data_IF_977324123060
#
_entry.id   IF_977324123060
#
_cell.length_a   1.000
_cell.length_b   1.000
_cell.length_c   1.000
_cell.angle_alpha   90.00
_cell.angle_beta   90.00
_cell.angle_gamma   90.00
#
_symmetry.space_group_name_H-M   'P 1'
#
loop_
_entity.id
_entity.type
_entity.pdbx_description
1 polymer ?
#
# COMPACT_ATOMS: atom_id res chain seq x y z
N UNK A 1 -12.69 7.93 -4.76
CA UNK A 1 -10.95 7.90 -4.10
C UNK A 1 -10.31 8.69 -3.87
N UNK A 2 -10.89 10.12 -4.28
CA UNK A 2 -9.90 11.38 -4.46
C UNK A 2 -9.64 11.18 -2.56
N UNK A 3 -10.20 11.35 -1.27
CA UNK A 3 -9.92 10.80 -0.13
C UNK A 3 -8.32 10.35 0.20
N UNK A 4 -8.87 9.01 -0.31
CA UNK A 4 -7.55 8.22 -0.01
C UNK A 4 -6.31 8.38 -0.62
N UNK A 5 -6.69 8.77 -1.62
CA UNK A 5 -5.05 8.78 -2.52
C UNK A 5 -4.46 10.70 -1.79
N UNK A 6 -5.21 11.78 -1.58
CA UNK A 6 -4.99 12.74 -0.17
C UNK A 6 -3.98 11.85 0.98
N UNK A 7 -4.71 11.00 1.71
CA UNK A 7 -4.38 10.59 3.10
C UNK A 7 -2.91 9.24 2.41
N UNK A 8 -3.08 9.07 1.33
CA UNK A 8 -1.83 8.39 1.05
C UNK A 8 -0.48 9.27 0.60
N UNK A 9 -0.69 10.37 0.03
CA UNK A 9 -0.06 11.45 -0.75
C UNK A 9 0.68 11.62 0.26
N UNK A 10 0.23 12.64 1.80
CA UNK A 10 0.79 13.00 2.73
C UNK A 10 1.45 11.93 3.56
N UNK A 11 1.13 10.76 3.57
CA UNK A 11 1.72 9.50 4.36
C UNK A 11 3.48 9.51 4.23
N UNK A 12 3.11 9.08 2.31
CA UNK A 12 4.36 9.19 1.75
C UNK A 12 5.74 10.59 1.85
N UNK A 13 4.77 11.69 1.67
CA UNK A 13 5.65 13.07 2.19
C UNK A 13 6.03 13.06 3.27
N UNK A 14 5.57 12.69 4.60
CA UNK A 14 5.63 12.31 6.13
C UNK A 14 6.73 11.55 6.24
N UNK A 15 6.95 10.39 5.13
CA UNK A 15 7.91 8.99 5.64
C UNK A 15 9.23 9.51 5.19
N UNK A 16 10.12 9.60 5.20
CA UNK A 16 11.09 9.77 4.95
C UNK A 16 12.29 8.35 4.16
N UNK A 17 11.52 7.09 4.90
CA UNK A 17 11.98 5.73 4.46
C UNK A 17 11.00 5.22 3.37
N UNK A 18 10.13 5.73 3.11
CA UNK A 18 9.24 5.03 2.03
C UNK A 18 9.77 5.39 0.14
N UNK A 19 9.95 4.46 -0.25
CA UNK A 19 10.39 4.40 -1.12
C UNK A 19 9.30 3.85 -2.49
N UNK A 20 9.39 4.41 -3.42
CA UNK A 20 8.66 3.60 -4.76
C UNK A 20 9.01 2.72 -5.22
N UNK A 21 8.33 1.69 -5.84
CA UNK A 21 8.57 0.83 -6.57
C UNK A 21 9.74 1.14 -8.05
N UNK A 22 10.76 0.29 -8.28
CA UNK A 22 11.50 1.10 -8.89
C UNK A 22 11.06 1.16 -10.77
N UNK A 23 9.75 0.90 -11.13
CA UNK A 23 9.31 0.88 -12.28
C UNK A 23 8.61 2.70 -12.18
N UNK A 24 7.96 2.74 -11.02
CA UNK A 24 7.03 3.62 -10.51
C UNK A 24 7.66 4.57 -10.09
N UNK A 25 8.66 4.74 -9.14
CA UNK A 25 9.70 6.00 -9.16
C UNK A 25 9.30 7.11 -10.14
N UNK A 26 9.60 7.22 -11.12
CA UNK A 26 9.72 8.64 -12.00
C UNK A 26 8.42 9.19 -11.90
N UNK A 27 7.61 8.64 -11.81
CA UNK A 27 6.10 8.91 -11.42
C UNK A 27 5.43 9.04 -10.59
N UNK A 28 6.31 8.61 -9.78
CA UNK A 28 5.54 8.79 -8.44
C UNK A 28 4.40 7.89 -8.20
N UNK A 29 4.56 6.98 -8.23
CA UNK A 29 3.53 6.07 -8.36
C UNK A 29 3.01 5.40 -7.47
N UNK A 30 1.81 6.13 -6.07
CA UNK A 30 1.62 4.76 -5.20
C UNK A 30 0.31 3.79 -5.34
N UNK A 31 -0.40 4.29 -6.67
CA UNK A 31 -1.60 3.27 -5.95
C UNK A 31 -2.62 3.59 -7.92
N UNK A 32 -3.71 2.74 -8.43
CA UNK A 32 -4.65 2.65 -8.89
C UNK A 32 -5.88 2.48 -7.98
N UNK A 33 -6.52 3.61 -8.41
CA UNK A 33 -8.07 3.18 -8.11
C UNK A 33 -8.85 3.72 -9.41
N UNK A 34 -9.47 2.37 -9.39
CA UNK A 34 -10.08 2.38 -10.63
C UNK A 34 -12.06 1.78 -10.37
N UNK A 35 -13.07 2.03 -10.28
CA UNK A 35 -14.00 1.86 -9.79
C UNK A 35 -14.03 1.59 -8.65
N UNK A 36 -14.40 0.05 -8.34
CA UNK A 36 -14.61 -0.48 -7.04
C UNK A 36 -13.00 -1.20 -6.35
N UNK A 37 -12.01 -1.03 -7.37
CA UNK A 37 -10.82 -2.06 -7.52
C UNK A 37 -9.50 -0.73 -7.20
N UNK A 38 -8.84 -0.91 -6.13
CA UNK A 38 -7.65 -0.29 -5.47
C UNK A 38 -6.64 -1.44 -5.49
N UNK A 39 -5.60 -0.74 -6.71
CA UNK A 39 -4.23 -0.95 -5.99
C UNK A 39 -2.99 -0.39 -5.51
N UNK A 40 -2.09 -1.06 -4.92
CA UNK A 40 -1.39 -0.24 -3.86
C UNK A 40 -0.12 -0.85 -4.35
N UNK A 41 0.77 0.06 -4.45
CA UNK A 41 2.30 0.13 -5.33
C UNK A 41 3.36 0.41 -4.51
N UNK A 42 4.43 -0.15 -3.58
CA UNK A 42 5.49 0.36 -4.05
C UNK A 42 6.90 -0.53 -3.75
N UNK A 43 8.06 -0.32 -3.11
CA UNK A 43 8.99 -0.71 -2.48
C UNK A 43 8.90 -2.08 -1.94
N UNK A 44 9.43 -3.30 -1.90
CA UNK A 44 9.60 -4.34 -1.42
C UNK A 44 10.44 -4.22 -0.07
N UNK A 45 10.44 -3.25 0.68
CA UNK A 45 10.41 -2.75 1.96
C UNK A 45 9.45 -3.04 2.75
N UNK A 46 9.81 -3.21 4.32
CA UNK A 46 8.47 -3.34 5.13
C UNK A 46 8.23 -2.30 5.23
N UNK A 47 9.33 -0.95 5.53
CA UNK A 47 8.76 0.41 6.00
C UNK A 47 7.99 0.72 4.75
N UNK A 48 8.06 0.95 3.46
CA UNK A 48 7.29 1.40 2.40
C UNK A 48 5.69 0.97 2.47
N UNK A 49 5.77 -0.16 2.84
CA UNK A 49 4.65 -1.35 3.00
C UNK A 49 4.03 -0.78 4.19
N UNK A 50 4.08 -0.70 5.49
CA UNK A 50 3.74 -0.02 7.02
C UNK A 50 3.28 1.72 6.54
N UNK A 51 3.81 2.59 5.48
CA UNK A 51 3.44 3.44 5.08
C UNK A 51 1.68 3.66 4.53
N UNK A 52 1.90 2.41 3.36
CA UNK A 52 0.93 2.35 2.80
C UNK A 52 -0.07 1.75 3.54
N UNK A 53 -0.30 0.73 4.30
CA UNK A 53 -0.95 0.39 5.69
C UNK A 53 -1.53 1.17 6.21
N UNK A 54 -0.85 2.00 6.83
CA UNK A 54 -1.18 3.04 7.65
C UNK A 54 -2.06 4.15 7.31
N UNK A 55 -1.91 4.37 5.82
CA UNK A 55 -2.95 5.82 5.05
C UNK A 55 -4.13 4.45 4.71
N UNK A 56 -3.95 3.67 4.26
CA UNK A 56 -5.18 2.86 4.28
C UNK A 56 -6.25 2.32 5.69
N UNK A 57 -5.37 2.11 6.54
CA UNK A 57 -6.31 1.90 7.84
C UNK A 57 -6.82 3.33 8.38
N UNK A 58 -6.21 4.53 8.31
CA UNK A 58 -6.28 5.64 8.27
C UNK A 58 -7.66 6.18 7.27
N UNK A 59 -7.81 5.64 5.87
CA UNK A 59 -8.81 5.76 5.59
C UNK A 59 -10.14 4.94 5.54
N UNK A 60 -10.10 3.78 6.02
CA UNK A 60 -10.83 2.40 6.43
C UNK A 60 -11.30 3.48 7.77
N UNK A 61 -10.58 3.73 8.71
CA UNK A 61 -11.49 4.29 10.36
C UNK A 61 -12.15 5.46 9.79
N UNK A 62 -12.01 6.32 9.20
CA UNK A 62 -12.69 7.77 8.32
C UNK A 62 -14.02 7.67 7.46
N UNK A 63 -13.72 6.49 6.69
CA UNK A 63 -14.92 6.56 5.68
C UNK A 63 -15.94 5.09 5.92
N UNK A 64 -15.69 4.16 7.18
CA UNK A 64 -16.22 3.23 7.15
C UNK A 64 -15.89 1.92 6.04
N UNK A 65 -14.87 2.45 4.92
CA UNK A 65 -14.68 1.54 4.23
C UNK A 65 -13.83 0.38 4.17
N UNK A 66 -13.91 -1.10 4.58
CA UNK A 66 -13.09 -1.59 4.32
C UNK A 66 -12.06 -2.55 3.15
N UNK A 67 -11.13 -2.86 3.15
CA UNK A 67 -10.91 -4.03 1.78
C UNK A 67 -11.43 -5.11 2.31
N UNK A 68 -11.70 -5.51 1.40
CA UNK A 68 -12.34 -7.15 1.32
C UNK A 68 -11.44 -7.99 1.30
N UNK A 69 -11.21 -8.57 2.34
CA UNK A 69 -10.00 -9.51 2.73
C UNK A 69 -10.16 -11.17 1.65
N UNK A 70 -11.39 -11.62 1.41
CA UNK A 70 -11.35 -12.69 0.18
C UNK A 70 -10.93 -12.26 -1.20
N UNK A 71 -11.25 -10.96 -1.24
CA UNK A 71 -10.55 -10.24 -2.68
C UNK A 71 -9.97 -9.32 -2.57
N UNK A 72 -8.64 -9.37 -1.79
CA UNK A 72 -7.75 -8.32 -1.61
C UNK A 72 -6.11 -9.57 -1.64
N UNK A 73 -5.88 -9.28 -2.98
CA UNK A 73 -4.58 -10.18 -3.14
C UNK A 73 -2.96 -9.01 -2.84
N UNK A 74 -1.93 -10.47 -2.40
CA UNK A 74 -0.33 -9.22 -2.65
C UNK A 74 0.43 -10.14 -3.20
N UNK A 75 1.00 -9.42 -4.14
CA UNK A 75 2.01 -9.76 -4.93
C UNK A 75 3.55 -9.40 -4.38
N UNK A 76 4.11 -9.86 -4.20
CA UNK A 76 5.84 -9.69 -3.61
C UNK A 76 6.47 -10.29 -5.27
N UNK A 77 7.85 -9.45 -5.40
CA UNK A 77 8.59 -9.96 -6.74
C UNK A 77 10.20 -8.87 -6.12
N UNK A 78 11.12 -9.97 -6.15
CA UNK A 78 12.39 -9.80 -5.80
C UNK A 78 12.57 -9.29 -4.57
N UNK A 79 12.40 -9.98 -3.82
CA UNK A 79 12.42 -10.54 -2.33
C UNK A 79 12.93 -11.38 -1.69
N UNK A 80 13.31 -11.60 -0.34
CA UNK A 80 13.36 -13.08 0.33
C UNK A 80 12.59 -13.38 0.52
N UNK A 81 12.64 -14.44 0.88
CA UNK A 81 11.25 -15.32 1.32
C UNK A 81 10.49 -14.64 2.77
N UNK A 82 11.75 -14.42 3.77
CA UNK A 82 11.56 -13.70 4.84
C UNK A 82 10.72 -12.34 4.80
N UNK A 83 10.95 -11.62 4.08
CA UNK A 83 10.60 -10.38 3.63
C UNK A 83 8.96 -10.18 3.04
N UNK A 84 8.81 -11.46 2.31
CA UNK A 84 7.66 -11.53 1.69
C UNK A 84 6.70 -11.85 2.60
N UNK A 85 7.34 -12.71 3.68
CA UNK A 85 6.23 -13.32 4.48
C UNK A 85 5.72 -12.32 5.61
N UNK A 86 6.64 -11.56 6.02
CA UNK A 86 6.58 -10.21 6.68
C UNK A 86 5.59 -9.35 6.21
N UNK A 87 5.21 -9.28 4.85
CA UNK A 87 4.48 -8.20 4.30
C UNK A 87 3.26 -8.74 3.98
N UNK A 88 3.13 -9.98 3.59
CA UNK A 88 1.60 -11.04 3.85
C UNK A 88 1.26 -10.60 5.15
N UNK A 89 1.87 -11.04 6.61
CA UNK A 89 1.55 -10.43 7.94
C UNK A 89 1.00 -9.85 7.61
N UNK A 90 1.54 -8.43 7.45
CA UNK A 90 1.31 -7.15 7.93
C UNK A 90 -0.29 -6.75 7.12
N UNK A 91 -0.47 -7.06 6.30
CA UNK A 91 -2.01 -6.77 5.49
C UNK A 91 -2.92 -7.83 5.53
N UNK A 92 -2.23 -9.00 6.06
CA UNK A 92 -3.34 -10.43 6.41
C UNK A 92 -3.91 -10.86 5.60
N UNK A 93 -4.39 -9.95 4.29
CA UNK A 93 -4.98 -11.02 3.24
C UNK A 93 -4.39 -12.29 2.54
N UNK A 94 -5.38 -13.10 2.81
CA UNK A 94 -5.03 -14.58 2.60
C UNK A 94 -5.14 -15.04 0.84
#
# INVERSE_FOLDING_TARGET
MEVLSKILAKHIEDSPNFMFHWKCEKIKLSHLCFVDDLIMICHGSLSSALVLKAALDEFSLLSGLYANHDKSNIFTSNVSSAISRQLINLFAYQ
#
